data_IF_864222547944
#
_entry.id   IF_864222547944
#
_cell.length_a   1.000
_cell.length_b   1.000
_cell.length_c   1.000
_cell.angle_alpha   90.00
_cell.angle_beta   90.00
_cell.angle_gamma   90.00
#
_symmetry.space_group_name_H-M   'P 1'
#
loop_
_entity.id
_entity.type
_entity.pdbx_description
1 polymer ?
#
# COMPACT_ATOMS: atom_id res chain seq x y z
N UNK A 1 14.97 -5.08 -2.11
CA UNK A 1 14.85 -3.71 -1.44
C UNK A 1 14.53 -2.79 -2.09
N UNK A 2 12.81 -1.88 -1.98
CA UNK A 2 12.35 -1.10 -2.78
C UNK A 2 12.22 0.37 -2.16
N UNK A 3 13.21 1.32 -2.34
CA UNK A 3 13.08 2.83 -1.77
C UNK A 3 12.72 3.91 -2.46
N UNK A 4 11.67 4.69 -1.83
CA UNK A 4 11.11 5.91 -1.48
C UNK A 4 10.79 6.95 -0.80
N UNK A 5 10.70 8.01 -1.67
CA UNK A 5 11.01 9.39 -0.78
C UNK A 5 10.09 9.58 0.20
N UNK A 6 10.77 10.08 1.87
CA UNK A 6 9.76 9.85 2.86
C UNK A 6 8.44 11.15 2.23
N UNK A 7 8.18 11.44 1.53
CA UNK A 7 7.38 12.98 1.50
C UNK A 7 6.71 12.72 0.29
N UNK A 8 6.49 12.37 -0.33
CA UNK A 8 5.36 11.74 -1.57
C UNK A 8 4.19 11.03 -0.89
N UNK A 9 3.11 11.65 -2.09
CA UNK A 9 1.37 11.63 -1.80
C UNK A 9 1.55 10.71 -2.82
N UNK A 10 0.02 10.06 -2.86
CA UNK A 10 -0.15 9.64 -4.42
C UNK A 10 -0.95 10.27 -5.13
N UNK A 11 -0.77 10.32 -6.42
CA UNK A 11 -1.25 10.98 -7.46
C UNK A 11 -2.62 10.17 -8.13
N UNK A 12 -3.22 11.09 -8.98
CA UNK A 12 -4.44 10.52 -9.47
C UNK A 12 -4.45 9.15 -10.47
N UNK A 13 -3.29 8.57 -11.20
CA UNK A 13 -2.82 7.67 -11.81
C UNK A 13 -2.48 6.53 -10.88
N UNK A 14 -2.03 6.49 -9.61
CA UNK A 14 -1.86 6.03 -8.61
C UNK A 14 -3.27 5.23 -8.02
N UNK A 15 -4.40 6.09 -7.81
CA UNK A 15 -5.92 6.31 -7.39
C UNK A 15 -6.27 4.93 -8.08
N UNK A 16 -6.44 5.01 -9.96
CA UNK A 16 -6.65 4.31 -10.54
C UNK A 16 -6.06 2.94 -10.84
N UNK A 17 -5.03 2.71 -9.94
CA UNK A 17 -4.03 1.11 -10.09
C UNK A 17 -4.13 1.02 -8.37
N UNK A 18 -4.29 1.51 -7.72
CA UNK A 18 -5.31 0.71 -6.42
C UNK A 18 -6.65 0.67 -6.33
N UNK A 19 -7.19 1.30 -7.44
CA UNK A 19 -8.69 0.61 -7.38
C UNK A 19 -8.98 -0.56 -8.56
N UNK A 20 -8.23 -0.31 -9.33
CA UNK A 20 -7.30 -1.76 -9.82
C UNK A 20 -7.19 -3.02 -9.21
N UNK A 21 -6.30 -2.87 -8.71
CA UNK A 21 -5.31 -4.24 -7.37
C UNK A 21 -6.45 -3.88 -6.46
N UNK A 22 -7.12 -3.34 -6.21
CA UNK A 22 -7.95 -3.52 -4.78
C UNK A 22 -9.59 -3.33 -5.43
N UNK A 23 -10.44 -3.65 -6.46
CA UNK A 23 -11.81 -4.19 -6.49
C UNK A 23 -12.62 -4.19 -5.35
N UNK A 24 -13.69 -3.82 -5.14
CA UNK A 24 -14.55 -3.65 -4.13
C UNK A 24 -14.52 -4.68 -3.03
N UNK A 25 -14.68 -6.41 -3.91
CA UNK A 25 -14.13 -7.61 -2.79
C UNK A 25 -12.67 -8.00 -1.94
N UNK A 26 -12.16 -6.62 -2.43
CA UNK A 26 -10.84 -6.69 -2.14
C UNK A 26 -10.03 -5.76 -0.88
N UNK A 27 -11.39 -4.71 -1.00
CA UNK A 27 -10.98 -3.19 0.10
C UNK A 27 -10.15 -3.71 1.46
N UNK A 28 -10.86 -5.01 1.61
CA UNK A 28 -10.34 -4.78 3.08
C UNK A 28 -8.96 -5.08 3.17
N UNK A 29 -8.43 -5.54 2.19
CA UNK A 29 -7.25 -6.15 2.11
C UNK A 29 -6.60 -4.91 1.87
N UNK A 30 -6.62 -3.89 1.33
CA UNK A 30 -6.46 -2.87 0.89
C UNK A 30 -6.20 -2.36 2.56
N UNK A 31 -6.72 -1.83 3.23
CA UNK A 31 -6.91 -1.47 4.91
C UNK A 31 -5.77 -2.26 5.21
N UNK A 32 -5.85 -3.89 5.64
CA UNK A 32 -4.75 -4.13 6.32
C UNK A 32 -3.29 -3.66 5.39
N UNK A 33 -2.99 -3.98 4.12
CA UNK A 33 -1.56 -3.03 3.66
C UNK A 33 -1.26 -1.74 3.96
N UNK A 34 -2.67 -1.17 4.21
CA UNK A 34 -2.66 0.32 4.45
C UNK A 34 -1.95 0.24 6.10
N UNK A 35 -2.26 -0.04 7.14
CA UNK A 35 -2.10 -0.50 8.35
C UNK A 35 -0.71 -0.75 8.47
N UNK A 36 0.09 -1.78 7.99
CA UNK A 36 1.37 -2.59 7.98
C UNK A 36 2.23 -1.44 7.34
N UNK A 37 1.60 -0.68 6.35
CA UNK A 37 2.90 0.51 5.74
C UNK A 37 2.68 1.43 6.55
N UNK A 38 1.81 1.68 7.39
CA UNK A 38 1.78 2.93 8.33
C UNK A 38 2.58 2.62 9.77
N UNK A 39 3.08 1.11 10.08
CA UNK A 39 3.63 1.17 11.18
C UNK A 39 5.16 1.72 10.93
N UNK A 40 5.64 2.03 11.57
CA UNK A 40 7.08 2.69 11.80
C UNK A 40 8.23 1.91 12.05
N UNK A 41 7.69 0.68 13.19
CA UNK A 41 8.16 -0.15 13.99
C UNK A 41 8.35 -1.24 13.16
N UNK A 42 7.88 -1.34 12.56
CA UNK A 42 7.96 -2.91 11.39
C UNK A 42 9.49 -2.80 10.89
N UNK A 43 9.83 -4.09 10.97
CA UNK A 43 11.28 -4.72 10.66
C UNK A 43 11.20 -4.97 9.04
N UNK A 44 10.63 -4.67 8.02
CA UNK A 44 10.55 -4.86 7.20
C UNK A 44 11.23 -2.72 6.25
N UNK A 45 10.92 -2.40 7.38
CA UNK A 45 11.04 -0.64 6.71
C UNK A 45 12.22 0.15 7.62
N UNK A 46 12.77 0.43 6.46
CA UNK A 46 14.38 1.69 6.92
C UNK A 46 14.32 2.65 6.83
N UNK A 47 14.46 4.30 7.39
CA UNK A 47 14.46 5.17 7.57
C UNK A 47 16.05 5.84 6.99
N UNK A 48 16.65 6.42 6.13
CA UNK A 48 17.78 7.05 5.85
C UNK A 48 17.57 8.21 4.92
N UNK A 49 18.52 9.01 5.32
CA UNK A 49 18.35 10.56 4.31
C UNK A 49 17.20 10.56 3.50
N UNK A 50 15.99 10.70 4.58
CA UNK A 50 14.89 11.13 3.86
C UNK A 50 14.52 10.35 2.69
N UNK A 51 14.33 9.01 2.83
CA UNK A 51 14.29 7.87 1.94
C UNK A 51 13.50 7.10 3.03
N UNK A 52 12.50 6.40 2.55
CA UNK A 52 12.31 4.85 3.18
C UNK A 52 12.75 3.71 2.26
N UNK A 53 12.82 3.10 2.75
CA UNK A 53 13.03 1.58 1.99
C UNK A 53 12.31 0.34 2.60
N UNK A 54 11.83 -0.37 1.70
CA UNK A 54 11.29 -1.51 2.23
C UNK A 54 11.57 -2.56 2.17
N UNK A 55 11.98 -3.93 2.41
CA UNK A 55 11.62 -5.17 2.57
C UNK A 55 10.73 -5.58 1.48
N UNK A 56 10.22 -6.35 0.25
CA UNK A 56 9.21 -6.31 -0.15
C UNK A 56 8.50 -8.00 0.44
N UNK A 57 9.86 -8.73 0.85
CA UNK A 57 9.67 -10.19 0.75
C UNK A 57 9.28 -10.47 2.32
N UNK A 58 9.99 -9.38 2.87
CA UNK A 58 9.32 -9.73 4.46
C UNK A 58 8.19 -8.92 4.73
N UNK A 59 7.90 -7.73 4.00
CA UNK A 59 6.30 -7.27 4.03
C UNK A 59 5.28 -8.27 3.61
N UNK A 60 5.62 -8.69 2.15
CA UNK A 60 4.68 -10.08 1.78
C UNK A 60 3.86 -10.92 2.52
N UNK A 61 5.53 -11.43 3.41
CA UNK A 61 5.14 -12.65 4.49
C UNK A 61 3.90 -11.90 5.36
N UNK A 62 4.30 -10.86 5.67
CA UNK A 62 3.53 -10.48 6.82
C UNK A 62 1.93 -9.82 6.63
N UNK A 63 1.65 -8.86 5.30
CA UNK A 63 0.69 -9.25 4.64
C UNK A 63 -0.06 -10.98 4.64
N UNK A 64 0.81 -11.50 4.00
CA UNK A 64 -0.03 -12.89 3.92
C UNK A 64 -0.51 -13.67 5.37
N UNK A 65 0.27 -13.13 6.33
CA UNK A 65 -0.44 -13.63 7.50
C UNK A 65 -1.20 -12.78 8.55
N UNK A 66 -1.23 -11.72 8.06
CA UNK A 66 -2.18 -10.57 8.55
C UNK A 66 -3.80 -10.69 7.94
N UNK A 67 -3.57 -11.17 6.63
CA UNK A 67 -4.90 -10.84 5.77
C UNK A 67 -5.10 -12.70 5.11
N UNK A 68 -4.52 -12.31 3.80
CA UNK A 68 -4.02 -14.14 3.50
C UNK A 68 -3.35 -13.81 1.96
N UNK A 69 -2.59 -15.22 1.74
CA UNK A 69 -1.76 -15.40 0.67
C UNK A 69 -1.94 -14.06 -0.28
N UNK A 70 -3.07 -13.64 -1.02
CA UNK A 70 -3.75 -12.66 -1.56
C UNK A 70 -3.42 -11.41 -1.48
N UNK A 71 -3.61 -11.02 -0.35
CA UNK A 71 -2.63 -9.80 0.04
C UNK A 71 -1.74 -9.29 0.11
N UNK A 72 -0.79 -10.40 0.56
CA UNK A 72 0.78 -10.61 -0.08
C UNK A 72 0.73 -9.98 -1.09
N UNK A 73 -0.03 -11.14 -2.58
CA UNK A 73 0.21 -10.63 -3.66
C UNK A 73 -0.08 -9.12 -4.24
N UNK A 74 -1.09 -8.95 -3.70
CA UNK A 74 -1.40 -7.35 -4.11
C UNK A 74 -0.36 -6.45 -4.11
N UNK A 75 0.41 -6.59 -3.20
CA UNK A 75 1.92 -6.13 -2.68
C UNK A 75 2.76 -6.48 -3.81
N UNK A 76 2.98 -7.27 -4.26
CA UNK A 76 3.53 -7.64 -5.80
C UNK A 76 3.17 -6.45 -6.59
N UNK A 77 1.84 -6.96 -6.93
CA UNK A 77 0.78 -6.63 -7.69
C UNK A 77 1.22 -4.47 -8.07
N UNK A 78 1.37 -4.29 -6.75
CA UNK A 78 1.71 -2.76 -6.44
C UNK A 78 2.84 -2.36 -6.71
N UNK A 79 4.01 -3.52 -6.11
CA UNK A 79 5.36 -2.74 -6.40
C UNK A 79 5.50 -3.30 -8.32
N UNK A 80 5.06 -3.83 -8.70
CA UNK A 80 5.41 -4.43 -10.40
C UNK A 80 4.83 -3.50 -11.15
N UNK A 81 3.23 -2.45 -10.52
CA UNK A 81 2.59 -1.12 -11.51
C UNK A 81 3.68 -0.06 -10.67
N UNK A 82 4.93 -0.02 -9.95
CA UNK A 82 5.59 0.93 -10.04
C UNK A 82 5.13 1.88 -8.59
N UNK A 83 4.10 1.83 -7.95
CA UNK A 83 3.60 2.06 -6.80
C UNK A 83 4.29 2.72 -5.80
N UNK A 84 4.40 3.82 -5.20
CA UNK A 84 4.98 4.35 -3.83
C UNK A 84 4.27 3.75 -2.92
N UNK A 85 4.77 2.59 -2.14
CA UNK A 85 4.20 2.37 -0.98
C UNK A 85 4.43 3.25 0.15
N UNK A 86 4.91 4.01 0.35
CA UNK A 86 5.41 4.95 1.34
C UNK A 86 4.35 6.34 0.94
N UNK A 87 4.14 6.69 -0.16
CA UNK A 87 3.08 7.49 -0.35
C UNK A 87 1.76 6.92 -0.23
N UNK A 88 1.81 5.49 -0.56
CA UNK A 88 0.54 4.80 -0.16
C UNK A 88 0.30 4.77 1.61
N UNK A 89 1.26 4.89 2.43
CA UNK A 89 1.00 5.00 3.53
C UNK A 89 0.80 6.26 4.25
N UNK A 90 1.63 7.36 3.33
CA UNK A 90 0.95 8.49 4.40
C UNK A 90 -0.51 9.29 3.44
N UNK A 91 -0.54 8.81 2.33
CA UNK A 91 -2.11 9.51 1.36
C UNK A 91 -2.88 9.36 2.56
N UNK A 92 -4.23 9.59 2.76
CA UNK A 92 -5.39 9.71 3.71
C UNK A 92 -6.37 9.36 2.24
N UNK A 93 -6.50 8.18 2.83
CA UNK A 93 -7.75 7.22 1.32
C UNK A 93 -9.26 7.57 1.94
N UNK A 94 -9.98 7.84 1.19
CA UNK A 94 -11.78 7.18 0.99
C UNK A 94 -11.46 5.64 0.56
N UNK A 95 -11.91 4.89 1.16
CA UNK A 95 -12.50 3.32 0.71
C UNK A 95 -13.64 3.14 0.68
N UNK A 96 -14.34 3.65 -0.49
CA UNK A 96 -15.83 2.68 -0.22
C UNK A 96 -15.74 1.57 0.08
N UNK A 97 -16.44 0.80 1.10
CA UNK A 97 -16.51 -0.64 0.89
C UNK A 97 -17.21 -1.69 0.09
N UNK A 98 -18.59 -0.66 -0.07
CA UNK A 98 -19.30 -1.13 -1.36
C UNK A 98 -19.57 -0.50 -2.26
N UNK A 99 -20.17 -0.68 -3.73
CA UNK A 99 -20.50 0.12 -4.88
C UNK A 99 -19.46 -0.26 -5.59
N UNK A 100 -19.74 0.86 -6.06
CA UNK A 100 -18.64 0.86 -8.03
C UNK A 100 -17.92 2.27 -8.07
N UNK A 101 -17.90 2.78 -6.47
CA UNK A 101 -16.82 4.42 -6.55
C UNK A 101 -15.71 3.84 -5.92
N UNK A 102 -14.83 4.26 -7.07
CA UNK A 102 -13.36 4.26 -7.18
C UNK A 102 -12.44 4.72 -6.19
N UNK A 103 -11.52 4.56 -5.27
CA UNK A 103 -10.55 4.76 -4.36
C UNK A 103 -10.61 6.14 -4.61
N UNK A 104 -9.97 7.06 -3.13
CA UNK A 104 -10.18 8.50 -3.60
C UNK A 104 -9.38 8.67 -2.31
N UNK A 105 -8.61 10.27 -3.07
CA UNK A 105 -8.22 11.09 -1.33
C UNK A 105 -9.20 11.25 -0.27
N UNK A 106 -8.68 11.53 0.74
CA UNK A 106 -9.60 11.79 1.55
C UNK A 106 -9.05 13.39 1.79
N UNK A 107 -9.98 14.53 1.73
CA UNK A 107 -9.82 15.91 1.99
C UNK A 107 -9.75 16.15 3.09
#
# INVERSE_FOLDING_TARGET
MVTYPANELLKEHDLITLSRVFPPVSRSQLIIVKNLLTDHRANFRSYENGMVSFDVDALVREASLKGSYKTGERIIELVSAGLNLQALAKTPLRIPMVGKEPISIRL
#
